data_IF_444138969994
#
_entry.id   IF_444138969994
#
_cell.length_a   1.000
_cell.length_b   1.000
_cell.length_c   1.000
_cell.angle_alpha   90.00
_cell.angle_beta   90.00
_cell.angle_gamma   90.00
#
_symmetry.space_group_name_H-M   'P 1'
#
loop_
_entity.id
_entity.type
_entity.pdbx_description
1 polymer ?
#
# COMPACT_ATOMS: atom_id res chain seq x y z
N UNK A 1 -7.77 1.53 -2.50
CA UNK A 1 -6.20 1.04 -2.59
C UNK A 1 -5.76 2.26 -2.82
N UNK A 2 -4.78 2.64 -1.90
CA UNK A 2 -3.60 4.06 -2.03
C UNK A 2 -2.73 3.30 -3.02
N UNK A 3 -3.43 4.53 -4.02
CA UNK A 3 -1.63 4.32 -4.94
C UNK A 3 -0.88 4.63 -4.85
N UNK A 4 0.58 3.62 -4.58
CA UNK A 4 1.90 3.85 -4.68
C UNK A 4 2.68 5.32 -5.64
N UNK A 5 3.36 6.00 -5.16
CA UNK A 5 3.94 7.12 -6.26
C UNK A 5 3.13 7.63 -7.40
N UNK A 6 1.99 8.19 -6.93
CA UNK A 6 0.55 8.79 -7.48
C UNK A 6 0.68 9.70 -8.76
N UNK A 7 1.98 10.06 -9.08
CA UNK A 7 2.50 10.67 -9.94
C UNK A 7 3.42 10.37 -11.37
N UNK A 8 3.36 8.60 -10.74
CA UNK A 8 3.95 7.64 -12.15
C UNK A 8 3.18 6.90 -12.89
N UNK A 9 3.35 6.37 -14.13
CA UNK A 9 2.66 5.94 -14.70
C UNK A 9 3.63 5.22 -15.86
N UNK A 10 3.51 3.70 -16.64
CA UNK A 10 3.87 3.20 -17.69
C UNK A 10 3.26 2.81 -18.91
N UNK A 11 4.56 4.03 -19.62
CA UNK A 11 3.92 3.74 -20.81
C UNK A 11 3.67 2.16 -21.88
N UNK A 12 3.32 2.25 -22.44
CA UNK A 12 3.39 0.66 -23.72
C UNK A 12 3.15 1.35 -24.91
N UNK A 13 3.82 1.12 -25.54
CA UNK A 13 3.72 1.30 -27.37
C UNK A 13 3.50 0.53 -28.47
N UNK A 14 2.38 0.70 -29.07
CA UNK A 14 1.98 -0.44 -29.87
C UNK A 14 2.06 -0.38 -31.34
N UNK A 15 2.01 -0.81 -31.92
CA UNK A 15 3.04 -2.13 -32.52
C UNK A 15 4.43 -1.71 -31.81
N UNK A 16 4.97 -3.03 -31.69
CA UNK A 16 6.53 -3.44 -31.86
C UNK A 16 7.17 -3.22 -32.50
N UNK A 17 6.72 -3.04 -33.50
CA UNK A 17 7.07 -2.39 -34.77
C UNK A 17 7.38 -0.80 -35.07
N UNK A 18 6.61 -0.52 -34.45
CA UNK A 18 6.44 0.95 -34.57
C UNK A 18 8.00 1.60 -34.58
N UNK A 19 8.89 2.61 -35.36
CA UNK A 19 9.93 3.84 -35.36
C UNK A 19 9.96 4.40 -34.00
N UNK A 20 8.54 4.82 -33.56
CA UNK A 20 8.75 4.86 -32.12
C UNK A 20 9.56 4.39 -31.07
N UNK A 21 10.07 3.06 -30.92
CA UNK A 21 10.98 2.46 -30.17
C UNK A 21 12.36 2.77 -29.91
N UNK A 22 12.97 3.64 -31.27
CA UNK A 22 14.10 3.88 -31.72
C UNK A 22 14.28 5.24 -30.79
N UNK A 23 13.55 6.08 -30.10
CA UNK A 23 13.83 7.31 -29.12
C UNK A 23 12.45 7.40 -28.74
N UNK A 24 11.68 6.20 -27.68
CA UNK A 24 10.62 6.72 -26.98
C UNK A 24 10.10 7.67 -26.63
N UNK A 25 11.25 8.12 -25.94
CA UNK A 25 10.71 9.19 -24.94
C UNK A 25 10.89 10.29 -25.85
N UNK A 26 11.09 10.55 -27.10
CA UNK A 26 10.75 11.75 -28.15
C UNK A 26 9.35 11.26 -28.59
N UNK A 27 9.06 10.03 -29.20
CA UNK A 27 8.08 9.78 -29.82
C UNK A 27 6.48 10.17 -28.45
N UNK A 28 7.05 9.68 -27.25
CA UNK A 28 5.61 10.19 -25.98
C UNK A 28 5.59 11.88 -25.88
N UNK A 29 6.65 12.23 -26.08
CA UNK A 29 6.65 14.00 -25.94
C UNK A 29 6.04 14.50 -27.00
N UNK A 30 5.61 13.95 -28.38
CA UNK A 30 5.27 13.99 -29.55
C UNK A 30 3.55 14.20 -29.19
N UNK A 31 3.30 12.19 -28.49
CA UNK A 31 2.18 12.19 -28.21
C UNK A 31 1.25 12.98 -27.45
N UNK A 32 1.60 13.31 -26.15
CA UNK A 32 1.33 14.05 -25.48
C UNK A 32 1.00 15.40 -25.73
N UNK A 33 1.91 16.55 -26.47
CA UNK A 33 2.02 17.57 -27.09
C UNK A 33 0.88 17.73 -27.96
N UNK A 34 0.26 16.53 -28.50
CA UNK A 34 -0.50 16.47 -29.93
C UNK A 34 -1.74 16.09 -29.56
N UNK A 35 -2.07 15.03 -28.32
CA UNK A 35 -2.95 14.56 -28.45
C UNK A 35 -3.81 15.10 -26.46
N UNK A 36 -2.71 15.61 -25.81
CA UNK A 36 -2.75 16.39 -24.56
C UNK A 36 -2.59 17.36 -24.15
N UNK A 37 -2.62 18.44 -25.38
CA UNK A 37 -1.84 19.73 -25.41
C UNK A 37 -2.33 20.67 -23.47
N UNK A 38 -2.80 20.53 -23.37
CA UNK A 38 -3.72 21.09 -21.67
C UNK A 38 -2.81 19.97 -20.63
N UNK A 39 -2.03 19.06 -20.86
CA UNK A 39 -1.60 18.54 -19.35
C UNK A 39 -0.18 19.22 -19.73
N UNK A 40 0.46 19.31 -18.86
CA UNK A 40 2.02 19.75 -17.93
C UNK A 40 2.55 18.90 -19.29
N UNK A 41 3.39 19.78 -20.05
CA UNK A 41 4.56 18.84 -21.09
C UNK A 41 5.56 19.03 -20.33
N UNK A 42 5.93 19.50 -19.16
CA UNK A 42 7.22 19.59 -18.48
C UNK A 42 7.68 18.20 -17.55
N UNK A 43 6.80 16.80 -17.80
CA UNK A 43 7.30 16.00 -17.51
C UNK A 43 8.17 14.92 -17.50
N UNK A 44 8.40 14.15 -16.70
CA UNK A 44 9.40 13.65 -16.72
C UNK A 44 9.86 12.30 -17.19
N UNK A 45 10.09 11.93 -18.61
CA UNK A 45 10.34 10.83 -19.14
C UNK A 45 11.52 9.50 -18.76
N UNK A 46 11.33 8.62 -18.36
CA UNK A 46 12.89 7.82 -17.95
C UNK A 46 12.55 6.54 -18.27
N UNK A 47 14.16 5.89 -18.50
CA UNK A 47 14.06 4.78 -19.85
C UNK A 47 15.72 4.37 -19.18
N UNK A 48 16.18 3.32 -18.79
CA UNK A 48 15.30 2.09 -18.73
C UNK A 48 13.84 2.06 -17.94
N UNK A 49 12.91 1.13 -18.53
CA UNK A 49 12.00 1.01 -17.71
C UNK A 49 11.80 -0.41 -17.04
N UNK A 50 11.49 -0.91 -15.61
CA UNK A 50 11.21 -1.85 -15.24
C UNK A 50 9.60 -2.44 -15.86
N UNK A 51 8.40 -1.64 -16.52
CA UNK A 51 7.55 -1.95 -17.10
C UNK A 51 7.02 -0.87 -18.39
N UNK A 52 6.51 -1.86 -19.42
CA UNK A 52 6.42 -1.17 -20.28
C UNK A 52 7.90 -0.01 -20.90
N UNK A 53 7.61 0.52 -22.01
CA UNK A 53 8.76 1.30 -22.62
C UNK A 53 9.38 2.55 -21.91
N UNK A 54 8.51 3.37 -21.50
CA UNK A 54 8.95 4.67 -21.16
C UNK A 54 8.20 4.68 -18.98
N UNK A 55 8.81 5.23 -18.24
CA UNK A 55 8.08 5.52 -17.06
C UNK A 55 7.94 6.89 -16.90
N UNK A 56 6.59 7.40 -17.17
CA UNK A 56 6.15 8.83 -17.24
C UNK A 56 6.13 9.36 -15.85
N UNK A 57 6.75 10.16 -15.45
CA UNK A 57 6.68 10.84 -13.90
C UNK A 57 5.96 12.42 -14.52
N UNK A 58 4.47 12.54 -13.92
CA UNK A 58 3.79 13.32 -14.27
C UNK A 58 4.17 14.79 -12.96
N UNK A 59 4.09 16.36 -13.30
CA UNK A 59 4.12 17.48 -12.72
C UNK A 59 2.90 16.56 -11.15
N UNK A 60 1.81 16.77 -11.35
CA UNK A 60 0.94 16.55 -10.39
C UNK A 60 -0.17 14.81 -10.73
N UNK A 61 -0.53 14.22 -9.30
CA UNK A 61 -1.66 13.52 -9.52
C UNK A 61 -2.55 13.55 -10.08
N UNK A 62 -2.96 14.45 -10.41
CA UNK A 62 -4.07 15.26 -11.31
C UNK A 62 -3.93 14.82 -12.57
N UNK A 63 -2.86 15.18 -13.12
CA UNK A 63 -2.10 15.44 -14.66
C UNK A 63 -2.15 13.79 -14.92
N UNK A 64 -1.67 12.90 -14.21
CA UNK A 64 -1.69 11.54 -14.32
C UNK A 64 -2.63 10.88 -14.56
N UNK A 65 -3.81 11.03 -13.50
CA UNK A 65 -5.28 10.52 -13.93
C UNK A 65 -6.16 11.40 -15.27
N UNK A 66 -5.86 12.25 -15.45
CA UNK A 66 -6.83 13.30 -16.13
C UNK A 66 -5.61 12.40 -18.18
N UNK A 67 -4.27 12.52 -17.93
CA UNK A 67 -3.82 11.17 -18.90
C UNK A 67 -4.77 10.06 -18.88
N UNK A 68 -4.64 9.13 -17.61
CA UNK A 68 -4.99 7.76 -17.77
C UNK A 68 -6.87 8.08 -18.29
N UNK A 69 -7.69 9.07 -18.26
CA UNK A 69 -8.95 9.06 -18.96
C UNK A 69 -9.30 9.26 -20.24
N UNK A 70 -7.76 9.51 -20.97
CA UNK A 70 -7.74 9.92 -22.33
C UNK A 70 -7.38 8.88 -23.12
N UNK A 71 -6.14 7.92 -22.41
CA UNK A 71 -6.18 6.68 -23.26
C UNK A 71 -6.80 5.76 -23.27
N UNK A 72 -6.77 5.06 -24.48
CA UNK A 72 -5.26 4.70 -25.41
C UNK A 72 -5.13 6.01 -26.36
N UNK A 73 -3.95 6.25 -26.50
CA UNK A 73 -3.55 7.49 -26.96
C UNK A 73 -3.17 7.27 -29.02
N UNK A 74 -3.91 7.18 -29.08
CA UNK A 74 -4.91 7.06 -30.55
C UNK A 74 -3.51 8.05 -31.58
N UNK A 75 -2.35 7.59 -32.21
CA UNK A 75 -1.25 8.39 -32.78
C UNK A 75 -1.59 8.06 -34.71
N UNK A 76 -1.25 9.43 -35.48
CA UNK A 76 -1.75 8.68 -36.74
C UNK A 76 -0.66 8.43 -36.75
N UNK A 77 -0.96 7.13 -37.90
CA UNK A 77 -0.02 6.21 -38.59
C UNK A 77 -0.31 4.94 -37.69
N UNK A 78 -0.95 4.82 -37.07
CA UNK A 78 -1.30 3.36 -36.10
C UNK A 78 -0.64 3.01 -35.33
N UNK A 79 -0.39 3.55 -34.51
CA UNK A 79 0.20 3.32 -33.08
C UNK A 79 -0.56 3.92 -31.93
N UNK A 80 -0.44 3.15 -30.85
CA UNK A 80 -1.03 3.31 -29.76
C UNK A 80 -0.28 3.57 -28.69
N UNK A 81 -0.36 3.99 -27.89
CA UNK A 81 0.30 4.95 -26.14
C UNK A 81 -0.61 4.20 -25.19
N UNK A 82 -0.85 3.37 -24.36
CA UNK A 82 -1.28 3.09 -22.90
C UNK A 82 -0.39 3.07 -21.93
N UNK A 83 -1.25 3.52 -21.01
CA UNK A 83 -0.65 4.11 -19.58
C UNK A 83 -0.80 2.89 -18.35
N UNK A 84 -0.36 2.65 -17.74
CA UNK A 84 -0.28 2.04 -16.58
C UNK A 84 -0.15 2.44 -15.18
N UNK A 85 -1.28 2.25 -14.04
CA UNK A 85 -1.06 3.00 -13.14
C UNK A 85 0.37 1.70 -12.33
N UNK A 86 1.58 3.25 -11.84
CA UNK A 86 1.83 2.46 -10.38
C UNK A 86 0.85 1.49 -9.13
N UNK A 87 0.65 0.15 -9.43
CA UNK A 87 -0.09 -0.65 -8.56
C UNK A 87 -0.98 -1.13 -9.60
N UNK A 88 -0.77 -0.84 -10.66
CA UNK A 88 -1.71 -1.93 -11.95
C UNK A 88 -0.77 -3.02 -12.98
N UNK A 89 0.24 -2.37 -12.71
CA UNK A 89 1.72 -3.25 -12.89
C UNK A 89 1.54 -4.65 -12.76
N UNK A 90 2.24 -5.89 -14.02
CA UNK A 90 1.98 -6.85 -13.39
C UNK A 90 3.01 -7.67 -12.38
N UNK A 91 3.92 -6.50 -11.58
CA UNK A 91 4.69 -7.06 -10.35
C UNK A 91 3.97 -6.63 -8.85
N UNK A 92 2.79 -5.84 -8.62
CA UNK A 92 1.55 -5.85 -7.97
C UNK A 92 0.64 -6.62 -8.15
N UNK A 93 0.80 -7.41 -7.14
CA UNK A 93 -0.07 -8.55 -6.99
C UNK A 93 -1.13 -7.62 -5.75
N UNK A 94 -2.35 -7.57 -5.51
CA UNK A 94 -3.15 -7.21 -4.94
C UNK A 94 -3.63 -9.27 -4.54
N UNK A 95 -3.17 -9.12 -3.05
CA UNK A 95 -3.78 -10.29 -2.23
C UNK A 95 -4.71 -9.99 -1.40
N UNK A 96 -5.83 -10.62 -1.33
CA UNK A 96 -7.07 -10.72 -0.34
C UNK A 96 -5.99 -10.58 0.90
N UNK A 97 -6.84 -9.57 1.74
CA UNK A 97 -6.78 -9.80 3.31
C UNK A 97 -7.93 -10.07 3.55
N UNK A 98 -7.49 -11.71 3.99
CA UNK A 98 -8.42 -12.96 4.39
C UNK A 98 -8.35 -13.21 5.50
N UNK A 99 -7.07 -13.07 6.00
CA UNK A 99 -6.61 -13.94 7.12
C UNK A 99 -6.59 -13.08 8.65
N UNK A 100 -7.06 -13.37 9.57
CA UNK A 100 -6.71 -12.39 10.95
C UNK A 100 -6.37 -13.23 11.98
N UNK A 101 -5.49 -12.82 12.88
CA UNK A 101 -5.01 -12.72 13.45
C UNK A 101 -5.19 -12.22 15.45
N UNK A 102 -4.96 -13.03 16.09
CA UNK A 102 -5.25 -12.42 17.34
C UNK A 102 -3.77 -12.27 18.16
N UNK A 103 -2.58 -11.75 18.34
CA UNK A 103 -1.50 -11.37 18.49
C UNK A 103 -1.69 -10.84 20.38
N UNK A 104 -0.37 -11.81 20.51
CA UNK A 104 -0.27 -11.04 21.85
C UNK A 104 1.15 -10.17 21.75
N UNK A 105 1.79 -9.53 22.64
CA UNK A 105 3.03 -8.50 22.06
C UNK A 105 3.42 -8.27 23.61
N UNK A 106 4.10 -9.16 24.16
CA UNK A 106 4.73 -9.24 25.43
C UNK A 106 5.49 -8.23 25.53
N UNK A 107 5.53 -7.52 26.92
CA UNK A 107 6.81 -6.86 27.23
C UNK A 107 6.69 -5.50 26.79
N UNK A 108 5.78 -5.01 26.28
CA UNK A 108 5.26 -4.10 25.43
C UNK A 108 5.87 -2.91 26.32
N UNK A 109 6.53 -1.70 26.08
CA UNK A 109 7.03 -0.85 26.67
C UNK A 109 5.86 0.18 26.42
N UNK A 110 5.76 1.17 27.52
CA UNK A 110 4.27 2.11 28.01
C UNK A 110 4.89 3.08 27.21
N UNK A 111 5.59 3.86 27.09
CA UNK A 111 5.96 4.71 25.83
C UNK A 111 6.07 5.03 24.70
N UNK A 112 5.49 3.64 24.02
CA UNK A 112 5.47 3.22 22.52
C UNK A 112 4.24 2.63 22.65
N UNK A 113 3.40 2.82 24.29
CA UNK A 113 1.76 2.20 24.11
C UNK A 113 1.05 2.76 23.64
N UNK A 114 0.44 4.38 22.74
CA UNK A 114 -0.49 4.40 22.16
C UNK A 114 -0.67 3.75 20.81
N UNK A 115 -2.30 4.18 20.43
CA UNK A 115 -2.68 3.73 19.49
C UNK A 115 -2.23 3.99 18.22
N UNK A 116 -1.54 5.01 17.93
CA UNK A 116 -0.77 5.26 16.54
C UNK A 116 0.41 4.49 16.44
N UNK A 117 0.73 4.45 18.04
CA UNK A 117 2.32 3.58 17.61
C UNK A 117 2.45 2.31 17.66
N UNK A 118 1.43 2.01 18.06
CA UNK A 118 0.95 0.48 17.90
C UNK A 118 0.52 0.21 16.30
N UNK A 119 -0.29 1.11 16.28
CA UNK A 119 -0.38 0.61 14.44
C UNK A 119 0.91 1.26 13.71
N UNK A 120 1.24 1.87 13.87
CA UNK A 120 3.04 2.35 13.16
C UNK A 120 3.69 1.19 13.24
N UNK A 121 4.20 0.70 14.07
CA UNK A 121 4.90 -0.59 14.32
C UNK A 121 4.60 -1.94 13.95
N UNK A 122 3.23 -1.92 13.60
CA UNK A 122 2.58 -3.37 13.10
C UNK A 122 2.47 -3.12 11.73
N UNK A 123 2.39 -2.32 11.24
CA UNK A 123 1.84 -1.99 9.48
C UNK A 123 2.67 -2.73 9.09
N UNK A 124 3.94 -2.74 9.13
CA UNK A 124 4.77 -3.97 8.70
C UNK A 124 4.53 -5.47 8.04
N UNK A 125 3.90 -6.07 9.04
CA UNK A 125 3.65 -7.44 8.59
C UNK A 125 1.98 -7.97 9.11
N UNK A 126 0.92 -6.67 8.99
CA UNK A 126 -0.59 -6.78 8.98
C UNK A 126 -0.81 -5.52 9.37
N UNK A 127 -2.02 -5.06 8.87
CA UNK A 127 -2.84 -4.10 9.01
C UNK A 127 -3.92 -4.34 10.52
N UNK A 128 -3.23 -3.09 11.55
CA UNK A 128 -4.06 -3.47 12.46
C UNK A 128 -5.60 -3.48 12.40
N UNK A 129 -6.49 -4.14 12.95
CA UNK A 129 -7.83 -4.35 13.09
C UNK A 129 -8.15 -3.94 13.48
N UNK A 130 -7.55 -4.28 15.12
CA UNK A 130 -8.13 -3.86 16.48
C UNK A 130 -6.86 -3.62 17.45
N UNK A 131 -6.53 -3.00 18.64
CA UNK A 131 -6.22 -2.83 19.89
C UNK A 131 -6.85 -3.05 20.99
N UNK A 132 -6.79 -4.08 22.04
CA UNK A 132 -7.07 -4.29 22.86
C UNK A 132 -7.12 -2.67 24.09
N UNK A 133 -8.40 -2.17 24.32
CA UNK A 133 -8.22 -0.64 25.10
C UNK A 133 -7.66 -0.88 26.02
N UNK A 134 -8.02 -1.92 26.75
CA UNK A 134 -7.47 -2.41 28.25
C UNK A 134 -5.64 -2.39 28.13
N UNK A 135 -5.51 -2.48 27.36
CA UNK A 135 -4.22 -2.29 27.40
C UNK A 135 -3.42 -1.08 27.96
N UNK A 136 -3.73 0.04 27.71
CA UNK A 136 -3.24 1.12 27.45
C UNK A 136 -3.32 1.98 29.42
N UNK A 137 -3.97 1.32 30.26
CA UNK A 137 -4.15 1.50 31.70
C UNK A 137 -2.95 0.80 32.17
N UNK A 138 -2.75 -0.14 31.64
CA UNK A 138 -2.25 -1.66 32.11
C UNK A 138 -0.54 -0.88 32.88
N UNK A 139 0.06 -1.38 33.55
CA UNK A 139 1.80 -0.86 34.31
C UNK A 139 2.57 -1.37 33.24
N UNK A 140 3.77 -0.50 33.23
CA UNK A 140 4.47 -0.98 32.14
C UNK A 140 5.22 -2.31 31.79
N UNK A 141 5.36 -2.20 30.64
CA UNK A 141 5.98 -4.07 30.22
C UNK A 141 4.57 -5.16 30.16
N UNK A 142 3.31 -4.53 29.98
CA UNK A 142 2.49 -4.99 30.40
C UNK A 142 2.33 -5.77 28.60
N UNK A 143 1.40 -6.75 28.42
CA UNK A 143 1.34 -7.43 27.07
C UNK A 143 0.30 -6.45 26.54
N UNK A 144 0.49 -6.53 25.39
CA UNK A 144 -0.60 -5.73 24.33
C UNK A 144 -1.17 -6.86 23.48
N UNK A 145 -2.61 -6.77 23.37
CA UNK A 145 -3.29 -7.57 22.50
C UNK A 145 -3.62 -6.67 21.42
N UNK A 146 -3.44 -7.92 20.35
CA UNK A 146 -4.41 -6.77 19.25
C UNK A 146 -4.79 -8.00 17.89
N UNK A 147 -5.36 -7.68 17.03
CA UNK A 147 -6.30 -8.09 15.55
C UNK A 147 -5.54 -7.36 14.82
N UNK A 148 -4.68 -8.33 13.73
CA UNK A 148 -4.12 -7.74 12.22
C UNK A 148 -4.64 -8.84 11.27
N UNK A 149 -4.62 -7.91 10.12
CA UNK A 149 -5.42 -7.94 8.98
C UNK A 149 -4.49 -8.45 8.19
N UNK A 150 -4.47 -9.40 7.67
CA UNK A 150 -3.02 -10.10 6.90
C UNK A 150 -2.84 -11.21 5.60
N UNK A 151 -2.45 -10.95 4.73
CA UNK A 151 -2.24 -12.08 3.51
C UNK A 151 -1.86 -13.72 4.35
N UNK A 152 -1.38 -14.04 5.08
CA UNK A 152 -0.84 -14.64 5.63
C UNK A 152 -0.44 -14.73 6.99
N UNK A 153 -0.49 -16.00 7.89
CA UNK A 153 0.17 -15.61 9.41
C UNK A 153 1.64 -15.88 9.81
N UNK A 154 2.77 -16.23 8.67
CA UNK A 154 3.71 -16.45 8.29
C UNK A 154 4.44 -14.91 8.53
N UNK A 155 4.03 -13.87 7.96
CA UNK A 155 3.90 -12.37 8.18
C UNK A 155 4.30 -12.29 9.35
N UNK A 156 3.65 -12.75 10.66
CA UNK A 156 4.16 -12.32 11.59
C UNK A 156 5.58 -12.50 12.00
N UNK A 157 6.59 -11.43 12.74
CA UNK A 157 7.58 -12.31 13.34
C UNK A 157 7.62 -12.07 14.77
N UNK A 158 8.69 -13.22 15.08
CA UNK A 158 8.36 -13.97 16.26
C UNK A 158 8.68 -12.60 17.21
N UNK A 159 9.45 -11.75 17.09
CA UNK A 159 10.13 -10.63 17.87
C UNK A 159 9.88 -9.14 17.12
N UNK A 160 9.63 -8.12 17.78
CA UNK A 160 9.71 -7.25 17.22
C UNK A 160 10.47 -6.55 17.81
N UNK A 161 11.15 -5.21 16.89
CA UNK A 161 12.20 -4.45 17.79
C UNK A 161 11.99 -2.98 16.71
N UNK A 162 11.77 -2.33 18.50
CA UNK A 162 11.25 -0.87 18.73
C UNK A 162 12.47 -0.27 19.01
N UNK A 163 12.98 0.56 18.03
CA UNK A 163 14.13 1.40 17.99
C UNK A 163 14.11 2.89 18.38
N UNK A 164 14.98 3.08 19.36
CA UNK A 164 14.57 4.39 19.72
C UNK A 164 15.92 5.76 19.75
N UNK A 165 15.39 6.97 19.39
CA UNK A 165 16.34 7.94 18.41
C UNK A 165 17.46 8.13 19.49
N UNK A 166 17.85 7.21 20.65
CA UNK A 166 19.39 6.78 20.71
C UNK A 166 19.88 5.74 20.74
N UNK A 167 19.37 5.41 19.47
CA UNK A 167 20.21 3.75 19.22
C UNK A 167 19.95 2.49 19.94
N UNK A 168 19.32 2.66 21.13
CA UNK A 168 18.82 1.65 22.09
C UNK A 168 17.57 0.88 21.41
N UNK A 169 17.42 -0.14 21.75
CA UNK A 169 16.64 -1.13 21.08
C UNK A 169 15.71 -2.51 22.53
N UNK A 170 14.20 -1.92 22.27
CA UNK A 170 13.57 -3.25 22.90
C UNK A 170 13.04 -4.23 22.06
N UNK A 171 13.17 -5.23 22.72
CA UNK A 171 12.62 -6.85 21.85
C UNK A 171 11.65 -7.00 22.58
N UNK A 172 10.55 -7.02 21.89
CA UNK A 172 8.63 -7.31 22.49
C UNK A 172 8.37 -8.92 21.97
N UNK A 173 8.79 -9.98 22.45
CA UNK A 173 8.33 -11.60 22.29
C UNK A 173 6.68 -10.99 21.90
N UNK A 174 6.49 -12.11 20.58
CA UNK A 174 5.07 -12.21 19.60
C UNK A 174 4.75 -13.47 19.88
N UNK A 175 3.68 -13.72 20.25
CA UNK A 175 3.05 -14.84 20.35
C UNK A 175 1.38 -14.84 19.50
N UNK A 176 1.38 -15.79 18.92
CA UNK A 176 -0.02 -15.89 18.19
C UNK A 176 -0.77 -16.98 18.68
N UNK A 177 -2.10 -15.75 18.98
CA UNK A 177 -2.88 -16.64 20.22
C UNK A 177 -4.06 -17.12 19.51
N UNK A 178 -4.49 -16.92 18.51
CA UNK A 178 -5.36 -17.59 17.50
C UNK A 178 -5.40 -17.04 15.88
N UNK A 179 -5.52 -17.66 14.92
CA UNK A 179 -5.23 -17.41 13.27
C UNK A 179 -7.05 -17.76 12.82
N UNK A 180 -7.64 -16.99 12.19
CA UNK A 180 -9.14 -17.60 11.85
C UNK A 180 -9.08 -16.77 10.01
N UNK A 181 -10.34 -17.51 9.46
CA UNK A 181 -10.43 -16.44 8.60
C UNK A 181 -11.58 -15.00 8.58
N UNK A 182 -11.58 -14.18 7.70
CA UNK A 182 -12.27 -12.50 7.93
C UNK A 182 -13.49 -12.92 8.00
N UNK A 183 -14.23 -13.79 7.02
CA UNK A 183 -15.86 -14.55 7.16
C UNK A 183 -16.20 -14.51 8.11
N UNK A 184 -15.25 -15.10 8.70
CA UNK A 184 -15.73 -15.51 10.53
C UNK A 184 -16.07 -14.10 11.41
N UNK A 185 -15.19 -13.17 11.13
CA UNK A 185 -15.40 -11.77 11.56
C UNK A 185 -16.15 -11.14 11.01
N UNK A 186 -17.36 -11.66 10.18
CA UNK A 186 -18.25 -10.58 9.72
C UNK A 186 -19.52 -10.61 9.93
N UNK A 187 -20.47 -9.53 10.41
CA UNK A 187 -21.83 -9.39 10.87
C UNK A 187 -22.82 -9.49 9.48
N UNK A 188 -24.12 -9.71 9.76
CA UNK A 188 -25.09 -10.35 8.55
C UNK A 188 -24.78 -8.66 7.02
N UNK A 189 -24.26 -7.59 7.46
CA UNK A 189 -24.20 -6.62 6.93
C UNK A 189 -22.72 -6.37 6.08
N UNK A 190 -21.72 -7.71 6.40
CA UNK A 190 -20.30 -7.76 6.26
C UNK A 190 -19.60 -6.52 6.54
N UNK A 191 -19.76 -6.31 7.72
CA UNK A 191 -18.90 -5.37 8.98
C UNK A 191 -18.56 -5.87 9.68
N UNK A 192 -16.92 -5.40 10.43
CA UNK A 192 -16.39 -5.95 11.07
C UNK A 192 -16.69 -6.29 12.46
N UNK A 193 -17.18 -7.33 12.79
CA UNK A 193 -17.45 -7.82 14.59
C UNK A 193 -16.20 -7.91 15.47
N UNK A 194 -16.53 -6.96 16.37
CA UNK A 194 -14.70 -6.76 17.04
C UNK A 194 -14.53 -7.92 18.37
N UNK A 195 -13.37 -8.55 18.44
CA UNK A 195 -12.99 -9.56 19.36
C UNK A 195 -12.67 -8.79 20.75
N UNK A 196 -12.73 -7.25 20.82
CA UNK A 196 -12.22 -6.61 21.71
C UNK A 196 -13.91 -6.00 21.91
N UNK A 197 -14.55 -6.29 22.94
CA UNK A 197 -15.58 -5.79 23.33
C UNK A 197 -15.25 -4.59 23.97
N UNK A 198 -15.82 -2.95 23.93
CA UNK A 198 -15.95 -1.73 24.87
C UNK A 198 -15.98 -2.56 26.06
N UNK A 199 -15.45 -2.11 27.27
CA UNK A 199 -15.57 -1.87 28.90
C UNK A 199 -16.99 -1.46 28.60
N UNK A 200 -18.15 -2.36 29.60
CA UNK A 200 -19.15 -1.81 30.21
C UNK A 200 -19.20 -0.23 30.41
N UNK A 201 -20.10 0.64 30.11
CA UNK A 201 -20.35 1.74 30.56
C UNK A 201 -20.49 1.54 32.00
N UNK A 202 -19.76 2.72 32.80
CA UNK A 202 -20.17 2.89 34.16
C UNK A 202 -21.59 3.22 34.47
N UNK A 203 -22.20 2.95 35.31
CA UNK A 203 -23.36 3.02 35.93
C UNK A 203 -23.32 3.83 36.77
#
# INVERSE_FOLDING_TARGET
MSYFARRHAYAYISPDTAPARGNPKAFLRAVFRTLAPDLSQDMELQTPSCFGDVVVCFRTPEDREAAMRRQPFEVAGGGTVKLVREGETPNVTFTPMECLAHVALHRYPVEERTEEEIRGICCHFGGVLEVDRACFTTPDLATVFVVLNMEHPREIPRELRIRYSDGSRCVVPVEILRVWDRSESLDANGEHVPLFQPPPAAA
#
